data_IF_269508332491
#
_entry.id   IF_269508332491
#
_cell.length_a   1.000
_cell.length_b   1.000
_cell.length_c   1.000
_cell.angle_alpha   90.00
_cell.angle_beta   90.00
_cell.angle_gamma   90.00
#
_symmetry.space_group_name_H-M   'P 1'
#
loop_
_entity.id
_entity.type
_entity.pdbx_description
1 polymer ?
#
# COMPACT_ATOMS: atom_id res chain seq x y z
N UNK A 1 9.15 -15.01 -18.49
CA UNK A 1 10.33 -14.78 -17.56
C UNK A 1 9.49 -13.13 -17.18
N UNK A 2 8.55 -13.38 -16.21
CA UNK A 2 7.73 -12.20 -15.86
C UNK A 2 8.69 -11.07 -15.05
N UNK A 3 8.94 -9.95 -15.75
CA UNK A 3 9.72 -8.94 -14.73
C UNK A 3 9.41 -8.94 -13.48
N UNK A 4 10.00 -8.06 -12.18
CA UNK A 4 9.85 -8.36 -11.17
C UNK A 4 8.70 -6.79 -11.07
N UNK A 5 8.90 -5.98 -11.53
CA UNK A 5 7.80 -5.03 -12.00
C UNK A 5 6.30 -5.01 -12.68
N UNK A 6 6.10 -6.33 -12.69
CA UNK A 6 4.86 -7.04 -13.19
C UNK A 6 4.07 -7.60 -12.42
N UNK A 7 4.55 -7.98 -11.38
CA UNK A 7 3.67 -8.33 -10.32
C UNK A 7 3.63 -7.15 -9.01
N UNK A 8 2.49 -7.15 -8.08
CA UNK A 8 1.86 -6.03 -7.76
C UNK A 8 1.90 -6.97 -6.04
N UNK A 9 2.59 -6.66 -5.13
CA UNK A 9 2.01 -7.51 -3.94
C UNK A 9 1.08 -6.35 -2.85
N UNK A 10 -0.30 -7.00 -2.71
CA UNK A 10 -1.25 -6.34 -1.87
C UNK A 10 -0.80 -6.92 -0.91
N UNK A 11 -0.50 -5.18 0.28
CA UNK A 11 -0.53 -5.36 1.90
C UNK A 11 -1.61 -4.77 2.24
N UNK A 12 -2.68 -5.56 2.38
CA UNK A 12 -4.13 -4.73 3.67
C UNK A 12 -3.49 -4.13 4.26
N UNK A 13 -3.86 -3.40 4.44
CA UNK A 13 -3.62 -2.35 6.42
C UNK A 13 -4.56 -1.44 6.89
N UNK A 14 -4.61 -2.24 8.24
CA UNK A 14 -5.61 -1.41 9.04
C UNK A 14 -4.68 -0.59 10.43
N UNK A 15 -5.00 0.34 10.77
CA UNK A 15 -4.57 1.13 11.63
C UNK A 15 -5.89 1.68 12.03
N UNK A 16 -5.44 1.82 13.48
CA UNK A 16 -6.38 2.91 14.51
C UNK A 16 -5.92 4.64 14.68
N UNK A 17 -6.45 4.81 13.96
CA UNK A 17 -6.17 7.39 13.89
C UNK A 17 -7.16 7.80 14.65
N UNK A 18 -6.84 8.69 15.08
CA UNK A 18 -7.50 9.49 16.11
C UNK A 18 -9.20 9.82 16.11
N UNK A 19 -9.43 9.23 14.75
CA UNK A 19 -10.92 9.55 14.24
C UNK A 19 -11.78 8.09 14.19
N UNK A 20 -10.79 7.06 14.40
CA UNK A 20 -11.19 5.65 13.97
C UNK A 20 -10.38 4.95 13.54
N UNK A 21 -11.36 3.85 12.77
CA UNK A 21 -10.16 2.83 11.65
C UNK A 21 -9.95 3.55 10.68
N UNK A 22 -8.98 2.63 10.04
CA UNK A 22 -8.44 3.09 8.10
C UNK A 22 -7.96 2.25 8.29
N UNK A 23 -8.27 1.86 7.05
CA UNK A 23 -8.16 0.79 6.03
C UNK A 23 -8.00 0.98 4.69
N UNK A 24 -6.64 0.77 3.87
CA UNK A 24 -5.90 0.91 2.78
C UNK A 24 -5.33 -0.16 1.90
N UNK A 25 -5.04 -0.26 1.18
CA UNK A 25 -4.60 -1.00 0.60
C UNK A 25 -2.88 -0.65 0.17
N UNK A 26 -1.77 -1.34 0.42
CA UNK A 26 -0.81 -0.54 0.03
C UNK A 26 0.13 -1.45 -1.09
N UNK A 27 -0.10 -1.05 -2.64
CA UNK A 27 0.50 -1.99 -3.79
C UNK A 27 2.14 -1.82 -3.74
N UNK A 28 2.92 -2.55 -3.93
CA UNK A 28 4.33 -2.28 -3.99
C UNK A 28 5.10 -3.59 -4.40
N UNK A 29 5.83 -4.12 -4.34
CA UNK A 29 7.10 -5.00 -4.57
C UNK A 29 7.24 -5.80 -3.34
N UNK A 30 7.32 -5.04 -1.71
CA UNK A 30 8.01 -5.79 -0.95
C UNK A 30 7.44 -5.44 0.37
N UNK A 31 7.33 -5.87 1.50
CA UNK A 31 7.09 -5.68 2.99
C UNK A 31 7.94 -4.21 3.74
N UNK A 32 8.98 -3.86 3.54
CA UNK A 32 9.82 -3.10 3.32
C UNK A 32 9.34 -1.49 3.00
N UNK A 33 9.20 -1.65 1.45
CA UNK A 33 8.62 -0.62 0.63
C UNK A 33 6.91 0.04 0.73
N UNK A 34 6.02 -1.42 1.47
CA UNK A 34 5.00 -1.46 1.55
C UNK A 34 4.85 -0.33 2.92
N UNK A 35 5.82 -0.48 4.20
CA UNK A 35 5.56 0.05 5.30
C UNK A 35 6.30 1.77 5.39
N UNK A 36 7.13 1.52 4.04
CA UNK A 36 7.26 3.08 3.88
C UNK A 36 6.00 3.92 3.47
N UNK A 37 5.79 3.55 2.29
CA UNK A 37 4.64 3.95 1.71
C UNK A 37 3.66 4.40 2.97
N UNK A 38 3.11 3.16 3.41
CA UNK A 38 2.09 3.04 4.09
C UNK A 38 2.33 4.13 5.19
N UNK A 39 3.46 4.50 6.17
CA UNK A 39 3.96 5.81 6.62
C UNK A 39 3.61 7.11 5.93
N UNK A 40 4.32 7.33 5.09
CA UNK A 40 3.82 7.82 4.01
C UNK A 40 2.38 8.93 4.01
N UNK A 41 1.58 8.05 3.56
CA UNK A 41 0.40 8.06 3.48
C UNK A 41 -0.25 8.28 4.67
N UNK A 42 0.14 7.89 5.66
CA UNK A 42 -0.59 8.50 7.50
C UNK A 42 -0.20 9.88 7.63
N UNK A 43 1.11 10.30 7.11
CA UNK A 43 1.58 11.96 7.05
C UNK A 43 0.52 12.33 6.58
N UNK A 44 0.60 12.03 5.32
CA UNK A 44 -0.33 13.00 4.03
C UNK A 44 -1.65 12.66 4.64
N UNK A 45 -2.29 11.94 5.55
CA UNK A 45 -3.87 12.25 5.73
C UNK A 45 -3.91 12.24 7.28
N UNK A 46 -2.74 13.05 7.39
CA UNK A 46 -2.88 13.18 9.48
C UNK A 46 -2.87 13.00 10.50
N UNK A 47 -2.58 11.76 10.34
CA UNK A 47 -2.03 10.71 11.11
C UNK A 47 -1.13 9.87 11.45
N UNK A 48 0.42 10.99 11.63
CA UNK A 48 2.05 10.81 11.82
C UNK A 48 1.49 10.04 12.63
N UNK A 49 1.48 9.88 13.89
CA UNK A 49 1.32 9.23 15.24
C UNK A 49 0.87 7.51 14.83
N UNK A 50 0.15 7.44 14.42
CA UNK A 50 -0.56 5.94 14.14
C UNK A 50 0.53 4.97 14.22
N UNK A 51 0.60 3.94 14.59
CA UNK A 51 1.32 2.57 14.42
C UNK A 51 1.02 1.89 13.41
N UNK A 52 2.12 1.96 12.84
CA UNK A 52 2.15 1.11 11.56
C UNK A 52 3.72 -0.25 11.24
N UNK A 53 3.21 -1.38 11.80
CA UNK A 53 4.26 -2.66 11.50
C UNK A 53 3.31 -3.56 10.69
N UNK A 54 4.29 -4.48 10.77
CA UNK A 54 4.26 -5.74 9.93
C UNK A 54 2.88 -6.32 10.58
N UNK A 55 2.50 -5.90 11.40
CA UNK A 55 0.83 -6.22 12.01
C UNK A 55 -0.27 -5.89 11.61
N UNK A 56 0.24 -4.44 11.23
CA UNK A 56 -0.79 -3.66 10.58
C UNK A 56 -0.73 -3.71 9.03
N UNK A 57 -0.01 -3.53 8.49
CA UNK A 57 0.20 -3.86 6.80
C UNK A 57 0.83 -5.28 6.60
N UNK A 58 -0.37 -5.87 6.40
CA UNK A 58 -0.25 -7.31 6.16
C UNK A 58 -0.36 -8.11 4.32
N UNK A 59 1.00 -8.54 4.14
CA UNK A 59 0.89 -9.21 3.22
C UNK A 59 -0.54 -10.22 2.85
N UNK A 60 -0.85 -9.76 2.02
CA UNK A 60 -2.84 -10.22 1.55
C UNK A 60 -2.52 -11.61 0.33
N UNK A 61 -2.49 -10.78 -0.66
CA UNK A 61 -1.57 -11.68 -2.00
C UNK A 61 -1.10 -10.92 -3.25
N UNK A 62 -0.69 -11.21 -4.13
CA UNK A 62 -0.37 -11.06 -5.22
C UNK A 62 -1.28 -11.29 -6.74
N UNK A 63 -0.87 -9.39 -7.56
CA UNK A 63 -1.60 -10.09 -8.46
C UNK A 63 -0.67 -9.22 -10.11
N UNK A 64 -1.39 -9.47 -10.67
CA UNK A 64 -0.29 -8.83 -12.15
C UNK A 64 -0.39 -7.40 -12.26
N UNK A 65 0.58 -6.44 -12.37
CA UNK A 65 0.13 -5.36 -12.63
C UNK A 65 -0.38 -4.80 -13.59
N UNK A 66 -0.57 -5.55 -14.67
CA UNK A 66 -1.44 -5.42 -15.79
C UNK A 66 -3.26 -5.51 -15.53
N UNK A 67 -3.61 -6.01 -14.25
CA UNK A 67 -4.99 -5.85 -14.31
C UNK A 67 -5.44 -4.44 -13.39
N UNK A 68 -4.51 -3.51 -13.28
CA UNK A 68 -4.78 -1.84 -12.96
C UNK A 68 -4.88 -1.34 -13.92
N UNK A 69 -4.99 0.26 -13.56
CA UNK A 69 -5.25 1.34 -14.78
C UNK A 69 -3.96 1.93 -14.89
N UNK A 70 -4.24 2.26 -16.37
CA UNK A 70 -2.95 2.87 -16.97
C UNK A 70 -2.11 4.06 -15.72
N UNK A 71 -3.07 4.63 -15.11
CA UNK A 71 -2.24 5.66 -14.11
C UNK A 71 -1.59 5.04 -13.12
N UNK A 72 -2.51 4.21 -11.94
CA UNK A 72 -1.76 2.99 -11.38
C UNK A 72 -0.52 2.23 -11.57
N UNK A 73 -0.81 1.85 -12.94
CA UNK A 73 0.34 1.21 -13.76
C UNK A 73 1.29 2.33 -13.66
N UNK A 74 1.34 3.26 -14.39
CA UNK A 74 2.25 4.53 -14.33
C UNK A 74 2.99 4.96 -12.62
N UNK A 75 2.05 5.57 -12.01
CA UNK A 75 2.46 5.58 -10.17
C UNK A 75 3.42 4.36 -10.02
N UNK A 76 3.23 3.16 -10.06
CA UNK A 76 3.37 1.83 -9.69
C UNK A 76 5.26 2.04 -9.80
N UNK A 77 5.23 1.91 -11.44
CA UNK A 77 6.41 2.41 -11.89
C UNK A 77 7.29 3.01 -11.81
N UNK A 78 6.81 4.31 -11.44
CA UNK A 78 7.66 5.88 -11.24
C UNK A 78 7.73 5.97 -9.51
N UNK A 79 6.99 5.44 -8.62
CA UNK A 79 6.94 6.23 -7.00
C UNK A 79 7.30 4.61 -6.53
N UNK A 80 7.46 3.42 -6.89
CA UNK A 80 7.35 2.16 -6.63
C UNK A 80 6.36 1.31 -6.08
N UNK A 81 5.20 2.35 -6.08
CA UNK A 81 3.75 1.88 -5.23
C UNK A 81 2.62 2.98 -5.33
N UNK A 82 1.49 2.67 -4.60
CA UNK A 82 0.45 2.87 -4.75
C UNK A 82 -0.40 2.72 -3.68
N UNK A 83 -1.16 3.77 -3.70
CA UNK A 83 -2.64 3.57 -2.39
C UNK A 83 -3.69 3.57 -2.70
N UNK A 84 -4.80 2.51 -1.90
CA UNK A 84 -5.91 1.96 -2.44
C UNK A 84 -6.55 2.68 -1.07
N UNK A 85 -7.35 3.53 -0.78
CA UNK A 85 -8.16 4.08 0.23
C UNK A 85 -9.47 2.76 0.30
N UNK A 86 -10.03 2.17 1.36
CA UNK A 86 -10.70 1.10 1.26
C UNK A 86 -11.77 1.55 2.34
N UNK A 87 -12.89 1.47 2.65
CA UNK A 87 -14.05 1.61 3.63
C UNK A 87 -13.25 1.02 4.75
N UNK A 88 -13.43 1.79 5.89
CA UNK A 88 -13.01 0.66 7.49
C UNK A 88 -14.40 0.31 8.26
#
# INVERSE_FOLDING_TARGET
MGNALDTVHVYDTWVTGRKGKIHFDVMTTSQELALTLAKQHLVEIGEPDAPITVKQCRFCHSEPLAMFSQAQQKQFREKGGFILPLPA
#
